data_IF_095388614493
#
_entry.id   IF_095388614493
#
_cell.length_a   1.000
_cell.length_b   1.000
_cell.length_c   1.000
_cell.angle_alpha   90.00
_cell.angle_beta   90.00
_cell.angle_gamma   90.00
#
_symmetry.space_group_name_H-M   'P 1'
#
loop_
_entity.id
_entity.type
_entity.pdbx_description
1 polymer ?
#
# COMPACT_ATOMS: atom_id res chain seq x y z
N UNK A 1 -12.94 22.22 28.50
CA UNK A 1 -11.61 21.75 28.59
C UNK A 1 -11.47 21.39 26.96
N UNK A 2 -12.73 20.72 26.72
CA UNK A 2 -13.17 20.90 25.36
C UNK A 2 -12.94 21.95 23.92
N UNK A 3 -13.10 23.22 24.05
CA UNK A 3 -13.36 24.30 23.44
C UNK A 3 -11.65 24.90 23.53
N UNK A 4 -10.69 24.67 24.26
CA UNK A 4 -9.26 25.32 24.44
C UNK A 4 -8.70 24.40 23.72
N UNK A 5 -8.71 23.23 23.30
CA UNK A 5 -8.19 21.98 22.35
C UNK A 5 -8.41 22.51 20.69
N UNK A 6 -9.75 22.85 20.36
CA UNK A 6 -10.39 23.35 18.89
C UNK A 6 -9.99 24.47 18.76
N UNK A 7 -9.61 26.05 19.76
CA UNK A 7 -9.04 26.64 19.14
C UNK A 7 -7.41 26.49 19.28
N UNK A 8 -6.77 25.86 20.32
CA UNK A 8 -5.01 25.75 19.87
C UNK A 8 -4.92 25.06 18.45
N UNK A 9 -5.51 24.07 17.66
CA UNK A 9 -5.56 23.80 16.67
C UNK A 9 -5.97 24.56 15.41
N UNK A 10 -6.75 25.07 15.65
CA UNK A 10 -7.24 26.34 14.40
C UNK A 10 -6.09 27.24 14.82
N UNK A 11 -5.74 27.81 15.64
CA UNK A 11 -4.48 28.74 15.71
C UNK A 11 -2.68 28.15 15.34
N UNK A 12 -2.81 27.10 15.24
CA UNK A 12 -1.45 26.57 14.84
C UNK A 12 -1.78 25.54 13.35
N UNK A 13 -3.14 25.89 13.00
CA UNK A 13 -3.54 25.59 11.62
C UNK A 13 -2.89 27.17 10.79
N UNK A 14 -3.44 28.17 11.24
CA UNK A 14 -3.19 29.76 10.95
C UNK A 14 -2.18 29.91 11.01
N UNK A 15 -1.47 29.40 11.90
CA UNK A 15 0.13 29.98 11.46
C UNK A 15 1.21 29.02 10.96
N UNK A 16 0.65 27.55 10.87
CA UNK A 16 1.06 26.58 9.73
C UNK A 16 0.75 27.10 8.34
N UNK A 17 -0.35 27.93 7.92
CA UNK A 17 -1.02 28.46 6.72
C UNK A 17 -0.47 29.76 6.78
N UNK A 18 -0.10 30.44 7.63
CA UNK A 18 0.66 31.75 7.47
C UNK A 18 2.41 31.63 7.27
N UNK A 19 2.86 30.38 8.11
CA UNK A 19 3.75 30.09 7.62
C UNK A 19 4.16 29.61 6.30
N UNK A 20 3.54 28.93 6.04
CA UNK A 20 3.32 27.97 4.14
C UNK A 20 2.89 29.60 3.15
N UNK A 21 2.31 30.35 3.99
CA UNK A 21 2.16 31.94 3.33
C UNK A 21 3.38 32.58 3.16
N UNK A 22 3.80 32.27 3.70
CA UNK A 22 5.13 33.65 3.77
C UNK A 22 6.26 32.99 3.31
N UNK A 23 6.58 31.34 3.25
CA UNK A 23 7.14 31.24 2.22
C UNK A 23 6.53 30.67 0.94
N UNK A 24 5.48 31.39 0.49
CA UNK A 24 5.10 31.56 -0.91
C UNK A 24 5.60 33.39 -1.77
N UNK A 25 6.43 34.03 -0.74
CA UNK A 25 6.97 35.16 -1.23
C UNK A 25 8.19 35.50 -1.50
N UNK A 26 8.91 34.43 -0.95
CA UNK A 26 10.80 34.78 -0.88
C UNK A 26 10.94 33.42 -1.52
N UNK A 27 11.92 33.42 -2.53
CA UNK A 27 12.36 31.89 -2.73
C UNK A 27 13.83 32.70 -3.22
N UNK A 28 14.74 32.61 -2.76
CA UNK A 28 16.33 32.65 -2.93
C UNK A 28 16.87 32.34 -3.92
N UNK A 29 17.48 33.18 -5.13
CA UNK A 29 18.27 32.28 -5.60
C UNK A 29 19.77 32.15 -4.87
N UNK A 30 20.91 31.13 -5.35
CA UNK A 30 22.31 31.66 -4.71
C UNK A 30 22.99 32.93 -5.15
N UNK A 31 22.71 34.12 -5.94
CA UNK A 31 22.87 34.99 -6.42
C UNK A 31 22.09 36.25 -6.39
N UNK A 32 21.08 36.44 -5.48
CA UNK A 32 20.71 37.93 -4.49
C UNK A 32 19.93 38.56 -5.83
N UNK A 33 18.89 38.24 -6.37
CA UNK A 33 18.05 38.77 -7.66
C UNK A 33 16.37 37.95 -7.30
N UNK A 34 15.40 38.90 -7.39
CA UNK A 34 14.56 39.25 -7.08
C UNK A 34 13.47 39.02 -8.17
N UNK A 35 12.58 37.43 -8.76
CA UNK A 35 11.97 37.45 -10.05
C UNK A 35 10.59 37.46 -9.30
N UNK A 36 9.65 37.63 -10.17
CA UNK A 36 8.28 38.33 -9.89
C UNK A 36 7.48 37.26 -11.15
N UNK A 37 7.27 36.26 -10.80
CA UNK A 37 6.52 35.60 -11.99
C UNK A 37 5.03 36.20 -12.71
N UNK A 38 5.30 36.56 -13.50
CA UNK A 38 3.91 36.62 -14.41
C UNK A 38 3.29 35.25 -14.99
N UNK A 39 2.00 34.91 -14.54
CA UNK A 39 1.37 34.22 -14.99
C UNK A 39 1.35 32.89 -15.45
N UNK A 40 1.78 31.39 -14.80
CA UNK A 40 1.20 30.60 -15.24
C UNK A 40 1.16 29.27 -13.78
N UNK A 41 0.22 28.97 -13.94
CA UNK A 41 0.57 28.08 -12.47
C UNK A 41 1.07 26.34 -13.44
N UNK A 42 2.73 26.66 -12.93
CA UNK A 42 3.70 25.44 -12.98
C UNK A 42 3.33 24.37 -12.31
N UNK A 43 3.00 22.81 -12.80
CA UNK A 43 3.15 22.00 -11.67
C UNK A 43 4.65 21.59 -11.77
N UNK A 44 4.90 21.46 -10.56
CA UNK A 44 6.06 21.50 -10.01
C UNK A 44 6.67 19.55 -10.03
N UNK A 45 7.82 19.50 -10.63
CA UNK A 45 7.99 18.34 -10.39
C UNK A 45 9.54 18.29 -10.29
N UNK A 46 10.31 17.44 -9.19
CA UNK A 46 11.32 17.80 -8.42
C UNK A 46 11.83 16.64 -8.39
N UNK A 47 12.99 16.15 -9.57
CA UNK A 47 13.47 15.25 -9.63
C UNK A 47 15.28 15.48 -8.75
N UNK A 48 15.54 14.67 -7.92
CA UNK A 48 16.69 14.53 -6.91
C UNK A 48 17.63 14.28 -7.78
N UNK A 49 18.82 14.12 -7.78
CA UNK A 49 20.35 13.74 -8.12
C UNK A 49 20.42 12.32 -7.70
N UNK A 50 20.36 11.42 -8.61
CA UNK A 50 20.78 9.82 -9.13
C UNK A 50 19.05 9.31 -9.63
N UNK A 51 17.87 9.79 -10.15
CA UNK A 51 17.26 9.31 -10.11
C UNK A 51 17.17 8.60 -11.54
N UNK A 52 16.97 7.48 -11.89
CA UNK A 52 17.07 6.63 -13.22
C UNK A 52 16.07 6.72 -14.18
N UNK A 53 15.45 7.38 -14.94
CA UNK A 53 14.12 7.19 -15.79
C UNK A 53 14.70 6.36 -16.85
N UNK A 54 14.75 5.50 -17.16
CA UNK A 54 14.86 4.16 -18.08
C UNK A 54 13.99 4.01 -19.47
N UNK A 55 13.90 4.50 -20.39
CA UNK A 55 13.39 4.63 -21.36
C UNK A 55 13.75 4.53 -22.83
N UNK A 56 13.07 3.80 -24.15
CA UNK A 56 14.04 3.31 -24.99
C UNK A 56 14.79 4.08 -25.87
N UNK A 57 15.59 3.77 -26.53
CA UNK A 57 16.48 4.44 -27.31
C UNK A 57 16.50 5.61 -27.79
N UNK A 58 14.96 5.71 -28.37
CA UNK A 58 14.52 6.72 -29.39
C UNK A 58 14.39 7.95 -27.91
N UNK A 59 14.21 7.62 -26.73
CA UNK A 59 13.90 8.50 -25.48
C UNK A 59 14.96 8.81 -25.31
N UNK A 60 16.19 8.68 -25.02
CA UNK A 60 17.39 9.09 -24.49
C UNK A 60 17.68 10.22 -25.12
N UNK A 61 17.12 10.95 -26.53
CA UNK A 61 17.63 11.57 -26.82
C UNK A 61 17.13 13.36 -25.82
N UNK A 62 15.62 13.59 -25.23
CA UNK A 62 15.49 14.42 -24.12
C UNK A 62 15.21 14.15 -22.61
N UNK A 63 16.15 13.04 -22.31
CA UNK A 63 16.71 13.01 -21.19
C UNK A 63 17.79 13.54 -20.31
N UNK A 64 19.03 14.42 -21.12
CA UNK A 64 20.12 15.03 -20.78
C UNK A 64 19.77 16.20 -20.34
N UNK A 65 19.05 16.89 -19.94
CA UNK A 65 19.09 18.43 -19.26
C UNK A 65 18.10 18.09 -17.69
N UNK A 66 18.85 17.61 -17.11
CA UNK A 66 18.19 17.67 -15.60
C UNK A 66 19.60 17.54 -14.46
N UNK A 67 20.35 18.48 -14.63
CA UNK A 67 20.58 18.77 -13.22
C UNK A 67 21.13 20.34 -13.14
N UNK A 68 20.47 20.95 -12.10
CA UNK A 68 19.95 22.61 -12.50
C UNK A 68 18.73 22.91 -12.79
N UNK A 69 18.00 23.38 -12.15
CA UNK A 69 16.31 24.24 -12.76
C UNK A 69 15.80 23.26 -13.65
N UNK A 70 14.40 22.78 -12.64
CA UNK A 70 13.60 21.67 -12.36
C UNK A 70 12.88 21.78 -13.48
N UNK A 71 12.62 20.82 -14.17
CA UNK A 71 11.49 20.99 -14.69
C UNK A 71 10.31 19.62 -15.06
N UNK A 72 9.20 19.44 -15.46
CA UNK A 72 8.93 18.04 -15.83
C UNK A 72 9.48 17.25 -16.87
N UNK A 73 9.27 15.40 -17.13
CA UNK A 73 9.71 14.88 -17.20
C UNK A 73 8.20 14.00 -18.75
N UNK A 74 8.19 14.14 -20.14
CA UNK A 74 7.21 13.64 -20.48
C UNK A 74 7.39 12.55 -21.49
N UNK A 75 7.03 11.15 -21.19
CA UNK A 75 7.91 10.14 -21.85
C UNK A 75 6.69 9.94 -22.97
N UNK A 76 7.52 10.01 -24.33
CA UNK A 76 6.33 9.29 -25.45
C UNK A 76 6.56 7.84 -25.71
N UNK A 77 6.17 7.14 -26.46
CA UNK A 77 6.73 6.22 -27.47
C UNK A 77 6.36 5.90 -28.93
N UNK A 78 7.03 5.56 -30.12
CA UNK A 78 7.12 5.61 -31.16
C UNK A 78 5.53 4.93 -32.04
N UNK A 79 5.71 5.64 -33.27
CA UNK A 79 4.79 5.19 -34.06
C UNK A 79 5.67 3.85 -34.62
N UNK A 80 5.30 3.14 -35.31
CA UNK A 80 5.07 1.70 -35.76
C UNK A 80 5.91 2.30 -37.68
N UNK A 81 7.81 1.83 -37.19
CA UNK A 81 8.22 2.18 -38.70
C UNK A 81 7.24 1.46 -39.98
N UNK A 82 6.72 2.29 -40.73
CA UNK A 82 6.30 1.96 -41.97
C UNK A 82 7.62 0.98 -42.65
N UNK A 83 7.60 -0.80 -42.61
CA UNK A 83 8.80 -1.17 -43.47
C UNK A 83 7.59 -0.77 -45.07
N UNK A 84 8.28 -0.42 -45.81
CA UNK A 84 7.89 0.19 -47.17
C UNK A 84 7.31 -1.03 -47.81
N UNK A 85 5.42 -0.74 -47.93
CA UNK A 85 5.52 -1.04 -49.47
C UNK A 85 4.26 0.05 -49.81
N UNK A 86 4.53 0.43 -51.31
CA UNK A 86 3.64 1.97 -51.61
C UNK A 86 2.49 0.78 -51.89
N UNK A 87 1.22 1.19 -51.20
CA UNK A 87 0.12 1.34 -51.68
C UNK A 87 -0.46 2.27 -50.98
N UNK A 88 -1.57 3.45 -51.22
CA UNK A 88 -2.24 4.17 -50.74
C UNK A 88 -2.91 3.79 -50.09
N UNK A 89 -2.76 3.93 -48.86
CA UNK A 89 -4.12 3.75 -47.72
C UNK A 89 -4.38 5.19 -47.26
N UNK A 90 -5.99 4.78 -47.57
CA UNK A 90 -6.84 5.94 -47.06
C UNK A 90 -6.33 6.89 -44.91
N UNK A 91 -6.25 8.10 -44.64
CA UNK A 91 -6.36 8.10 -43.38
C UNK A 91 -7.45 7.73 -42.35
N UNK A 92 -6.98 6.80 -41.59
CA UNK A 92 -7.31 5.66 -40.73
C UNK A 92 -7.95 6.79 -39.89
N UNK A 93 -9.47 7.07 -39.86
CA UNK A 93 -10.20 8.30 -38.48
C UNK A 93 -10.53 6.92 -37.87
N UNK A 94 -9.44 6.92 -36.68
CA UNK A 94 -9.56 6.49 -35.68
C UNK A 94 -9.10 7.18 -34.36
N UNK A 95 -9.89 7.38 -33.07
CA UNK A 95 -9.71 7.64 -31.97
C UNK A 95 -8.64 6.77 -31.50
N UNK A 96 -7.22 6.85 -31.64
CA UNK A 96 -6.51 6.31 -31.04
C UNK A 96 -6.15 6.73 -29.11
N UNK A 97 -6.96 6.06 -28.08
CA UNK A 97 -6.56 6.17 -26.97
C UNK A 97 -5.02 5.35 -26.54
N UNK A 98 -4.05 6.39 -26.64
CA UNK A 98 -2.89 6.27 -26.26
C UNK A 98 -2.93 6.03 -24.11
N UNK A 99 -2.52 5.04 -23.90
CA UNK A 99 -2.46 5.46 -22.30
C UNK A 99 -0.94 5.29 -21.86
N UNK A 100 -0.44 6.43 -22.14
CA UNK A 100 0.34 6.83 -21.35
C UNK A 100 0.85 6.84 -20.03
N UNK A 101 1.99 5.86 -19.54
CA UNK A 101 2.31 6.51 -18.37
C UNK A 101 3.26 7.14 -17.61
N UNK A 102 2.51 8.00 -16.48
CA UNK A 102 2.67 9.54 -16.51
C UNK A 102 3.58 9.68 -15.45
N UNK A 103 4.36 10.29 -14.89
CA UNK A 103 5.19 10.65 -13.17
C UNK A 103 4.95 12.69 -13.04
N UNK A 104 3.42 12.63 -12.59
CA UNK A 104 3.16 14.05 -12.08
C UNK A 104 3.19 14.19 -10.66
N UNK A 105 3.79 15.81 -9.89
CA UNK A 105 3.75 15.91 -9.26
C UNK A 105 4.02 15.22 -8.10
N UNK A 106 5.55 14.44 -8.49
CA UNK A 106 6.59 13.79 -7.62
C UNK A 106 7.46 14.25 -6.73
N UNK A 107 7.51 14.25 -5.67
CA UNK A 107 8.80 14.35 -5.07
C UNK A 107 10.05 13.01 -5.50
N UNK A 108 11.33 13.29 -5.19
CA UNK A 108 12.06 11.96 -5.50
C UNK A 108 13.20 12.71 -4.63
N UNK A 109 13.69 11.88 -3.85
CA UNK A 109 15.17 11.81 -3.17
C UNK A 109 16.18 10.41 -3.02
N UNK A 110 17.01 9.97 -3.55
CA UNK A 110 17.98 9.21 -3.90
C UNK A 110 18.05 8.64 -5.33
N UNK A 111 18.14 7.20 -5.10
CA UNK A 111 18.30 6.13 -6.55
C UNK A 111 16.76 5.61 -6.90
N UNK A 112 15.94 6.52 -6.92
CA UNK A 112 14.38 5.90 -7.48
C UNK A 112 14.53 5.30 -9.20
N UNK A 113 13.94 3.87 -9.50
CA UNK A 113 13.87 3.65 -10.40
C UNK A 113 11.94 3.71 -11.03
N UNK A 114 11.69 4.78 -11.65
CA UNK A 114 10.45 4.33 -12.61
C UNK A 114 10.64 4.09 -13.73
N UNK A 115 9.84 2.87 -13.64
CA UNK A 115 9.66 1.88 -15.50
C UNK A 115 8.33 1.23 -15.81
N UNK A 116 7.99 1.74 -16.90
CA UNK A 116 7.01 1.15 -17.49
C UNK A 116 5.56 1.60 -16.33
N UNK A 117 5.38 2.57 -15.74
CA UNK A 117 4.22 2.85 -14.53
C UNK A 117 4.20 4.17 -14.31
N UNK A 118 3.29 4.01 -13.47
CA UNK A 118 2.63 5.30 -13.64
C UNK A 118 2.58 6.43 -12.05
N UNK A 119 2.82 7.40 -11.94
CA UNK A 119 2.74 8.00 -10.24
C UNK A 119 2.63 9.48 -10.51
N UNK A 120 1.27 9.28 -9.20
CA UNK A 120 1.15 10.85 -9.13
C UNK A 120 0.77 11.58 -8.01
N UNK A 121 1.25 12.71 -7.37
CA UNK A 121 1.11 13.46 -6.00
C UNK A 121 2.27 12.89 -5.20
N UNK A 122 2.72 12.01 -5.45
CA UNK A 122 3.59 11.14 -4.68
C UNK A 122 5.35 11.19 -3.92
N UNK A 123 5.60 11.04 -2.77
CA UNK A 123 7.23 11.14 -2.67
C UNK A 123 7.50 10.10 -2.58
N UNK A 124 8.60 9.70 -3.21
CA UNK A 124 9.68 8.53 -3.33
C UNK A 124 11.38 8.74 -2.89
N UNK A 125 11.09 8.21 -1.47
CA UNK A 125 12.33 8.38 -0.63
C UNK A 125 13.22 6.79 -0.96
N UNK A 126 14.36 6.88 -1.09
CA UNK A 126 15.55 5.82 -1.79
C UNK A 126 16.99 6.03 -1.04
N UNK A 127 17.61 5.33 -0.51
CA UNK A 127 18.91 5.38 -0.41
C UNK A 127 19.98 4.92 -1.27
N UNK A 128 21.35 4.76 -1.51
CA UNK A 128 22.35 3.73 -2.18
C UNK A 128 22.04 2.43 -2.37
N UNK A 129 21.76 1.73 -1.01
CA UNK A 129 22.37 0.57 -0.24
C UNK A 129 20.72 -0.09 -0.40
N UNK A 130 19.42 0.79 -0.64
CA UNK A 130 18.06 0.50 -0.86
C UNK A 130 17.20 1.18 -1.69
N UNK A 131 17.72 0.91 -3.00
CA UNK A 131 16.83 1.54 -4.16
C UNK A 131 14.99 1.87 -3.80
N UNK A 132 14.45 2.60 -4.66
CA UNK A 132 13.15 1.97 -4.57
C UNK A 132 12.37 2.40 -5.82
N UNK A 133 11.80 0.96 -6.09
CA UNK A 133 11.21 0.77 -7.54
C UNK A 133 10.35 0.64 -7.74
N UNK A 134 9.69 1.23 -8.80
CA UNK A 134 8.35 1.45 -9.55
C UNK A 134 8.35 0.41 -10.73
N UNK A 135 7.95 -0.24 -11.57
CA UNK A 135 7.96 -1.39 -12.17
C UNK A 135 6.79 -1.88 -12.48
N UNK A 136 7.02 -2.21 -13.91
CA UNK A 136 6.36 -3.21 -14.69
C UNK A 136 4.70 -2.69 -14.63
N UNK A 137 4.07 -2.15 -14.71
CA UNK A 137 2.26 -1.49 -14.93
C UNK A 137 2.33 -1.06 -13.84
N UNK A 138 2.69 -0.66 -12.43
CA UNK A 138 2.78 -0.01 -11.24
C UNK A 138 1.69 1.27 -11.48
N UNK A 139 0.91 1.57 -10.36
CA UNK A 139 0.12 2.66 -10.19
C UNK A 139 0.30 3.01 -8.85
N UNK A 140 1.04 4.22 -8.32
CA UNK A 140 1.31 5.05 -7.26
C UNK A 140 1.02 6.46 -7.13
N UNK A 141 -0.18 6.75 -6.05
CA UNK A 141 -0.98 7.65 -6.34
C UNK A 141 -0.99 8.32 -4.45
N UNK A 142 -1.00 9.90 -4.67
CA UNK A 142 -1.06 10.10 -3.00
C UNK A 142 -0.50 9.39 -2.26
N UNK A 143 0.89 8.67 -2.28
CA UNK A 143 1.28 8.38 -1.66
C UNK A 143 3.11 8.10 -0.89
N UNK A 144 3.23 7.92 -0.12
CA UNK A 144 4.67 8.26 0.46
C UNK A 144 5.56 6.81 0.52
N UNK A 145 6.28 6.28 -0.46
CA UNK A 145 7.46 5.32 -0.40
C UNK A 145 8.88 5.80 0.43
N UNK A 146 8.82 4.99 1.35
CA UNK A 146 10.36 5.01 2.17
C UNK A 146 11.73 4.13 1.67
N UNK A 147 12.60 4.36 1.72
CA UNK A 147 13.47 3.41 0.94
C UNK A 147 14.31 1.92 1.06
N UNK A 148 13.79 1.49 -0.27
CA UNK A 148 13.85 -0.03 -0.61
C UNK A 148 12.50 -0.37 -0.64
N UNK A 149 11.09 0.44 -0.74
CA UNK A 149 9.81 -0.28 -1.49
C UNK A 149 10.26 -0.36 -2.71
N UNK A 150 9.04 -1.63 -2.96
CA UNK A 150 8.97 -1.90 -4.21
C UNK A 150 7.82 -2.54 -4.91
N UNK A 151 7.43 -1.32 -5.83
CA UNK A 151 6.08 -1.43 -6.01
C UNK A 151 6.05 -2.26 -7.98
N UNK A 152 5.47 -3.30 -8.14
CA UNK A 152 5.72 -3.63 -9.89
C UNK A 152 4.39 -4.94 -9.74
N UNK A 153 4.75 -4.98 -10.90
CA UNK A 153 3.63 -6.05 -11.39
C UNK A 153 2.71 -5.95 -11.42
N UNK A 154 1.97 -5.07 -11.92
CA UNK A 154 0.85 -4.34 -12.31
C UNK A 154 0.18 -3.92 -10.37
N UNK A 155 0.93 -3.83 -9.47
CA UNK A 155 0.49 -3.39 -8.02
C UNK A 155 -0.13 -1.88 -8.46
N UNK A 156 -1.16 -1.92 -7.50
CA UNK A 156 -1.48 -0.25 -6.91
C UNK A 156 -1.35 -0.15 -5.40
N UNK A 157 -1.02 1.44 -5.52
CA UNK A 157 -0.86 1.82 -4.04
C UNK A 157 -1.77 3.40 -4.09
N UNK A 158 -2.43 3.49 -3.71
CA UNK A 158 -2.99 5.34 -3.69
C UNK A 158 -3.39 5.58 -1.86
N UNK A 159 -3.31 6.44 -1.82
CA UNK A 159 -3.29 7.00 -0.16
C UNK A 159 -2.83 6.09 0.89
N UNK A 160 -1.37 5.73 0.52
CA UNK A 160 -0.92 5.18 1.49
C UNK A 160 0.38 5.87 2.10
N UNK A 161 0.60 4.94 2.83
CA UNK A 161 2.60 5.30 3.22
C UNK A 161 3.05 3.32 3.29
N UNK A 162 4.27 3.01 2.46
CA UNK A 162 5.45 2.65 2.67
C UNK A 162 6.57 2.24 3.77
N UNK A 163 7.04 1.86 4.28
CA UNK A 163 8.07 1.99 4.88
C UNK A 163 9.05 1.37 4.65
N UNK A 164 10.40 1.37 4.97
CA UNK A 164 11.73 0.92 4.45
C UNK A 164 11.19 -0.78 3.99
N UNK A 165 11.53 -1.41 3.09
CA UNK A 165 11.62 -2.59 2.67
C UNK A 165 10.25 -3.12 2.15
N UNK A 166 9.17 -2.46 2.35
CA UNK A 166 7.91 -2.83 2.11
C UNK A 166 7.88 -3.12 0.68
N UNK A 167 6.76 -3.85 0.48
CA UNK A 167 6.55 -4.05 -1.14
C UNK A 167 5.21 -4.35 -1.32
N UNK A 168 4.64 -4.02 -2.40
CA UNK A 168 3.25 -3.97 -3.33
C UNK A 168 3.90 -5.16 -4.38
N UNK A 169 3.25 -6.03 -4.91
CA UNK A 169 3.37 -7.15 -6.05
C UNK A 169 2.57 -7.58 -6.42
N UNK A 170 2.67 -8.40 -7.94
CA UNK A 170 1.70 -9.17 -8.47
C UNK A 170 0.25 -8.47 -7.77
N UNK A 171 0.07 -7.66 -9.27
CA UNK A 171 -1.72 -7.12 -8.93
C UNK A 171 -1.80 -7.14 -7.42
N UNK A 172 -1.07 -6.77 -6.30
CA UNK A 172 -1.50 -6.43 -5.01
C UNK A 172 -1.94 -4.69 -5.38
N UNK A 173 -3.02 -4.82 -4.49
CA UNK A 173 -3.17 -3.38 -4.13
C UNK A 173 -3.36 -2.95 -2.59
N UNK A 174 -3.16 -1.68 -2.38
CA UNK A 174 -3.03 -1.11 -1.05
C UNK A 174 -3.62 -0.12 -1.12
N UNK A 175 -4.76 0.57 -0.31
CA UNK A 175 -5.19 1.55 -0.36
C UNK A 175 -5.79 2.55 0.83
N UNK A 176 -5.47 3.79 1.48
CA UNK A 176 -5.48 4.68 2.79
C UNK A 176 -4.85 3.69 3.65
N UNK A 177 -3.36 3.00 3.46
CA UNK A 177 -2.95 2.44 4.66
C UNK A 177 -1.80 2.65 4.87
N UNK A 178 -1.43 1.93 6.04
CA UNK A 178 0.54 2.28 6.92
C UNK A 178 0.94 0.55 6.31
N UNK A 179 1.90 0.45 5.79
CA UNK A 179 2.37 -0.74 5.51
C UNK A 179 3.47 -0.25 6.10
N UNK A 180 4.10 -1.53 6.86
CA UNK A 180 5.26 -1.09 8.19
C UNK A 180 6.28 -1.21 7.26
N UNK A 181 7.69 -1.68 7.81
CA UNK A 181 9.13 -2.29 7.22
C UNK A 181 8.78 -3.61 7.72
N UNK A 182 9.52 -4.07 5.89
CA UNK A 182 9.71 -5.59 5.40
C UNK A 182 8.16 -6.01 5.34
N UNK A 183 6.84 -5.95 5.56
CA UNK A 183 5.86 -5.88 4.93
C UNK A 183 5.44 -5.92 3.73
N UNK A 184 4.94 -7.23 3.28
CA UNK A 184 5.02 -7.23 1.36
C UNK A 184 3.61 -7.70 0.92
N UNK A 185 2.89 -6.88 0.54
CA UNK A 185 1.25 -7.22 -0.62
C UNK A 185 1.91 -7.76 -1.55
N UNK A 186 1.59 -9.41 -1.96
CA UNK A 186 1.08 -9.62 -3.07
C UNK A 186 -0.29 -9.91 -3.66
N UNK A 187 -0.28 -10.60 -4.10
CA UNK A 187 -2.12 -10.34 -5.06
C UNK A 187 -2.85 -10.53 -3.93
N UNK A 188 -2.86 -9.73 -2.84
CA UNK A 188 -4.39 -9.20 -2.32
C UNK A 188 -4.88 -7.85 -2.13
N UNK A 189 -5.76 -7.84 -1.63
CA UNK A 189 -6.13 -6.39 -1.51
C UNK A 189 -6.24 -6.02 0.21
N UNK A 190 -5.29 -4.65 0.66
CA UNK A 190 -5.16 -4.23 1.72
C UNK A 190 -5.98 -3.10 1.66
N UNK A 191 -7.00 -2.47 3.07
CA UNK A 191 -7.27 -1.39 2.46
C UNK A 191 -7.65 -0.58 4.40
N UNK A 192 -7.21 0.51 4.31
CA UNK A 192 -7.77 0.64 5.32
C UNK A 192 -7.03 0.22 6.86
N UNK A 193 -5.97 0.02 6.63
CA UNK A 193 -5.17 -0.95 7.39
C UNK A 193 -3.76 -0.22 8.24
N UNK A 194 -3.61 -0.87 9.33
CA UNK A 194 -2.49 -0.61 10.06
C UNK A 194 -1.81 -1.63 9.92
N UNK A 195 -0.61 -2.18 9.25
CA UNK A 195 -0.07 -3.71 8.79
C UNK A 195 1.57 -2.92 9.57
N UNK A 196 1.64 -4.11 10.61
CA UNK A 196 2.91 -4.16 11.62
C UNK A 196 4.17 -4.66 10.86
N UNK A 197 5.52 -4.87 10.94
CA UNK A 197 6.24 -5.40 10.00
C UNK A 197 6.13 -6.76 9.96
N UNK A 198 7.03 -7.35 8.76
CA UNK A 198 6.79 -8.88 8.62
C UNK A 198 5.87 -9.37 8.21
N UNK A 199 4.24 -8.70 7.67
CA UNK A 199 3.42 -9.73 7.85
C UNK A 199 3.64 -9.51 6.10
N UNK A 200 3.28 -11.28 5.56
CA UNK A 200 3.22 -11.28 4.56
C UNK A 200 1.80 -11.49 4.26
N UNK A 201 1.35 -11.45 2.36
CA UNK A 201 0.39 -11.75 1.90
C UNK A 201 0.93 -12.06 0.85
N UNK A 202 0.87 -13.43 0.36
CA UNK A 202 1.48 -14.28 -0.81
C UNK A 202 0.12 -14.27 -1.92
N UNK A 203 -0.97 -14.24 -1.85
CA UNK A 203 -2.04 -15.12 -2.71
C UNK A 203 -2.66 -13.77 -2.28
N UNK A 204 -4.27 -13.89 -3.11
CA UNK A 204 -5.38 -13.15 -3.04
C UNK A 204 -6.15 -13.76 -1.77
N UNK A 205 -5.98 -12.50 -1.10
CA UNK A 205 -6.78 -12.59 0.25
C UNK A 205 -7.48 -10.26 0.15
N UNK A 206 -8.26 -10.70 1.24
CA UNK A 206 -9.30 -9.51 1.85
C UNK A 206 -8.26 -8.72 3.12
N UNK A 207 -8.15 -8.17 3.50
CA UNK A 207 -7.67 -7.89 4.31
C UNK A 207 -8.14 -5.80 4.64
N UNK A 208 -9.37 -6.02 5.40
CA UNK A 208 -9.39 -3.81 5.49
C UNK A 208 -9.99 -4.19 7.00
N UNK A 209 -10.03 -3.09 7.53
CA UNK A 209 -10.63 -2.16 8.69
C UNK A 209 -9.86 -2.83 9.77
N UNK A 210 -8.16 -3.25 9.69
CA UNK A 210 -7.38 -3.81 10.80
C UNK A 210 -5.87 -3.10 11.11
N UNK A 211 -6.17 -3.25 12.20
CA UNK A 211 -4.95 -2.66 13.17
C UNK A 211 -3.94 -3.81 13.73
N UNK A 212 -3.06 -3.66 12.84
CA UNK A 212 -2.25 -4.61 13.26
C UNK A 212 -0.46 -4.45 13.48
N UNK A 213 -0.55 -3.78 14.34
CA UNK A 213 0.55 -3.07 14.50
C UNK A 213 1.92 -4.21 14.98
N UNK A 214 1.66 -5.00 15.77
CA UNK A 214 2.88 -5.95 16.35
C UNK A 214 3.34 -6.80 14.88
N UNK A 215 2.64 -7.10 14.15
CA UNK A 215 2.80 -7.48 12.61
C UNK A 215 3.13 -9.05 13.25
N UNK A 216 4.45 -9.85 12.21
CA UNK A 216 4.79 -10.85 11.59
C UNK A 216 3.70 -12.30 11.71
N UNK A 217 2.51 -11.61 10.98
CA UNK A 217 1.92 -12.76 11.05
C UNK A 217 1.37 -12.92 9.56
N UNK A 218 0.23 -13.69 9.16
CA UNK A 218 0.30 -14.11 7.22
C UNK A 218 -1.00 -14.01 7.32
N UNK A 219 -1.23 -13.82 6.34
CA UNK A 219 -3.09 -13.80 5.06
C UNK A 219 -2.37 -15.06 4.27
N UNK A 220 -3.33 -16.16 4.01
CA UNK A 220 -3.06 -17.15 3.14
C UNK A 220 -3.92 -16.77 2.21
N UNK A 221 -4.15 -17.64 0.68
CA UNK A 221 -5.37 -17.77 -0.02
C UNK A 221 -6.60 -17.74 0.38
N UNK A 222 -7.37 -16.66 -0.54
CA UNK A 222 -9.29 -16.54 -0.08
C UNK A 222 -9.12 -16.36 1.60
N UNK A 223 -8.29 -15.72 2.61
CA UNK A 223 -8.46 -15.63 3.55
C UNK A 223 -9.39 -14.06 3.74
N UNK A 224 -10.84 -13.67 4.15
CA UNK A 224 -11.39 -12.88 4.04
C UNK A 224 -11.62 -12.59 5.77
N UNK A 225 -10.92 -11.22 5.70
CA UNK A 225 -10.55 -10.37 7.09
C UNK A 225 -11.15 -8.90 6.52
N UNK A 226 -12.04 -8.61 7.54
CA UNK A 226 -13.20 -7.70 7.41
C UNK A 226 -14.45 -7.98 6.32
N UNK A 227 -14.58 -9.38 6.09
CA UNK A 227 -16.14 -9.51 5.22
C UNK A 227 -17.48 -8.78 6.23
N UNK A 228 -17.49 -7.86 6.38
CA UNK A 228 -18.45 -7.25 7.17
C UNK A 228 -19.73 -6.41 6.54
N UNK A 229 -19.73 -6.40 5.45
CA UNK A 229 -21.02 -5.84 4.53
C UNK A 229 -21.99 -7.01 4.79
N UNK A 230 -22.34 -6.99 5.87
CA UNK A 230 -23.54 -7.58 6.75
C UNK A 230 -24.66 -7.01 6.71
N UNK A 231 -24.79 -6.01 6.18
CA UNK A 231 -25.80 -4.84 6.24
C UNK A 231 -26.53 -4.07 7.34
N UNK A 232 -26.25 -4.60 8.95
CA UNK A 232 -26.41 -4.14 9.84
C UNK A 232 -25.73 -3.12 10.26
N UNK A 233 -24.54 -2.58 10.13
CA UNK A 233 -23.60 -1.66 10.75
C UNK A 233 -22.95 -1.27 10.12
N UNK A 234 -22.17 -0.23 10.16
CA UNK A 234 -20.88 0.18 9.76
C UNK A 234 -20.13 -0.69 9.81
N UNK A 235 -18.86 -0.76 8.98
CA UNK A 235 -17.56 -1.56 9.02
C UNK A 235 -16.83 -1.09 10.50
N UNK A 236 -16.54 -2.45 11.28
CA UNK A 236 -16.36 -1.92 12.38
C UNK A 236 -14.86 -2.40 12.39
N UNK A 237 -13.67 -2.50 13.31
CA UNK A 237 -12.57 -3.10 13.17
C UNK A 237 -11.65 -4.01 13.47
N UNK A 238 -10.36 -4.99 13.24
CA UNK A 238 -9.96 -5.74 13.48
C UNK A 238 -8.88 -5.79 14.84
N UNK A 239 -8.68 -5.49 15.65
CA UNK A 239 -7.42 -5.53 16.42
C UNK A 239 -6.90 -7.22 16.57
N UNK A 240 -5.40 -6.82 15.73
CA UNK A 240 -4.63 -8.25 15.45
C UNK A 240 -3.74 -9.18 16.31
N UNK A 241 -3.36 -9.67 16.84
CA UNK A 241 -2.17 -10.05 17.51
C UNK A 241 -1.25 -9.70 16.78
N UNK A 242 0.31 -10.25 17.16
CA UNK A 242 1.14 -10.29 16.47
C UNK A 242 1.51 -11.58 16.16
N UNK A 243 1.35 -11.92 15.12
CA UNK A 243 2.09 -13.45 14.40
C UNK A 243 0.85 -14.07 14.55
N UNK A 244 -0.46 -13.47 13.99
CA UNK A 244 -1.67 -14.04 14.05
C UNK A 244 -1.51 -14.85 12.41
N UNK A 245 -1.86 -15.72 12.31
CA UNK A 245 -2.02 -16.59 10.85
C UNK A 245 -3.02 -16.87 10.66
N UNK A 246 -3.87 -16.08 10.00
CA UNK A 246 -5.39 -16.22 9.03
C UNK A 246 -5.09 -17.08 8.20
N UNK A 247 -6.05 -18.49 8.01
CA UNK A 247 -6.09 -19.64 7.55
C UNK A 247 -6.67 -19.46 6.25
N UNK A 248 -6.38 -20.96 5.22
CA UNK A 248 -6.56 -20.26 3.67
C UNK A 248 -8.34 -20.43 3.94
N UNK A 249 -9.10 -19.65 3.02
CA UNK A 249 -10.56 -19.29 2.84
C UNK A 249 -11.08 -18.96 4.20
N UNK A 250 -10.49 -18.50 5.16
CA UNK A 250 -11.22 -18.28 7.05
C UNK A 250 -11.92 -16.78 6.56
N UNK A 251 -12.87 -16.87 7.44
CA UNK A 251 -13.93 -15.37 7.55
C UNK A 251 -13.58 -14.50 8.68
N UNK A 252 -12.84 -13.66 9.33
CA UNK A 252 -13.20 -13.06 9.99
C UNK A 252 -14.12 -11.71 10.19
N UNK A 253 -15.26 -11.86 11.05
CA UNK A 253 -16.03 -11.17 11.32
C UNK A 253 -15.76 -10.01 12.17
N UNK A 254 -16.27 -8.91 11.64
CA UNK A 254 -16.16 -7.96 12.82
C UNK A 254 -17.44 -6.93 13.59
N UNK A 255 -17.30 -6.96 15.04
CA UNK A 255 -15.66 -6.15 15.50
C UNK A 255 -14.94 -7.75 16.11
N UNK A 256 -13.87 -7.68 15.92
CA UNK A 256 -12.57 -8.78 16.28
C UNK A 256 -11.46 -8.32 16.70
N UNK A 257 -11.42 -8.91 18.13
CA UNK A 257 -10.11 -8.39 19.05
C UNK A 257 -9.16 -9.13 19.27
N UNK A 258 -8.23 -9.78 18.87
CA UNK A 258 -6.94 -10.58 18.78
C UNK A 258 -5.73 -10.46 19.33
N UNK A 259 -5.72 -8.59 20.09
CA UNK A 259 -4.89 -8.26 20.60
C UNK A 259 -3.48 -8.91 21.46
N UNK A 260 -4.86 -9.62 22.23
CA UNK A 260 -4.18 -10.63 23.35
C UNK A 260 -4.05 -12.03 22.58
N UNK A 261 -4.54 -12.64 22.11
CA UNK A 261 -3.87 -13.55 21.09
C UNK A 261 -2.58 -13.93 20.01
N UNK A 262 -1.32 -13.65 20.22
CA UNK A 262 -0.45 -13.29 18.88
C UNK A 262 -0.38 -15.19 19.51
N UNK A 263 0.44 -15.30 17.99
CA UNK A 263 0.82 -16.53 17.27
C UNK A 263 -0.15 -17.46 17.16
N UNK A 264 -1.82 -16.95 17.49
CA UNK A 264 -2.42 -18.08 16.58
C UNK A 264 -2.84 -18.42 15.85
N UNK A 265 -3.35 -19.21 15.15
CA UNK A 265 -3.33 -19.89 13.86
C UNK A 265 -5.29 -19.81 14.03
N UNK A 266 -5.85 -19.27 12.45
CA UNK A 266 -7.23 -19.58 12.24
C UNK A 266 -7.32 -20.51 11.25
N UNK A 267 -7.48 -22.13 11.44
CA UNK A 267 -7.80 -22.92 11.09
C UNK A 267 -8.52 -22.85 9.53
N UNK A 268 -7.88 -23.65 8.54
CA UNK A 268 -8.49 -23.54 6.98
C UNK A 268 -10.01 -23.46 7.04
N UNK A 269 -10.56 -22.26 6.19
CA UNK A 269 -12.48 -22.43 5.77
C UNK A 269 -12.53 -21.98 7.24
N UNK A 270 -12.47 -21.14 8.30
CA UNK A 270 -12.79 -21.86 9.64
C UNK A 270 -13.58 -19.70 9.67
N UNK A 271 -14.89 -19.68 10.11
CA UNK A 271 -15.44 -18.63 10.38
C UNK A 271 -15.20 -18.27 11.95
N UNK A 272 -14.95 -17.11 12.16
CA UNK A 272 -15.05 -16.28 13.13
C UNK A 272 -16.30 -15.33 13.36
N UNK A 273 -17.24 -15.24 14.46
CA UNK A 273 -18.33 -14.62 15.00
C UNK A 273 -17.76 -13.26 15.13
N UNK A 274 -18.00 -12.11 15.44
CA UNK A 274 -17.61 -11.23 16.21
C UNK A 274 -17.23 -10.98 17.56
N UNK A 275 -15.78 -11.06 17.84
CA UNK A 275 -15.64 -11.96 19.40
C UNK A 275 -14.28 -11.26 19.82
N UNK A 276 -14.19 -11.18 21.26
CA UNK A 276 -12.57 -11.27 21.71
C UNK A 276 -11.39 -12.10 22.14
N UNK A 277 -10.53 -12.41 21.72
CA UNK A 277 -9.34 -13.35 22.13
C UNK A 277 -8.68 -12.92 22.37
N UNK A 278 -7.77 -13.75 23.65
CA UNK A 278 -6.64 -13.54 24.30
C UNK A 278 -5.76 -14.75 24.30
N UNK A 279 -6.07 -16.08 23.75
CA UNK A 279 -5.62 -16.85 24.38
C UNK A 279 -4.33 -16.75 23.40
N UNK A 280 -3.37 -16.94 23.57
CA UNK A 280 -1.74 -16.94 22.83
C UNK A 280 -1.61 -18.70 22.28
N UNK A 281 -0.72 -18.53 20.84
CA UNK A 281 -0.22 -19.92 20.84
C UNK A 281 -1.38 -20.60 20.53
N UNK A 282 -2.47 -20.32 20.06
CA UNK A 282 -3.82 -21.25 20.12
C UNK A 282 -3.83 -21.48 18.84
N UNK A 283 -4.82 -22.85 18.13
CA UNK A 283 -5.52 -23.20 16.95
C UNK A 283 -6.88 -22.70 16.69
N UNK A 284 -7.27 -21.92 16.14
CA UNK A 284 -9.09 -21.73 16.13
C UNK A 284 -9.97 -22.58 15.29
N UNK A 285 -10.42 -23.50 16.01
CA UNK A 285 -11.10 -23.76 14.93
C UNK A 285 -12.86 -23.91 14.48
N UNK A 286 -13.34 -24.40 13.88
CA UNK A 286 -14.90 -25.01 13.68
C UNK A 286 -15.57 -25.97 15.33
N UNK A 287 -16.26 -25.61 15.88
CA UNK A 287 -17.08 -26.22 16.95
C UNK A 287 -16.80 -27.68 16.59
N UNK A 288 -16.67 -28.58 17.70
CA UNK A 288 -16.45 -30.09 17.63
C UNK A 288 -18.04 -30.41 17.39
N UNK A 289 -18.17 -31.85 16.40
CA UNK A 289 -19.72 -32.30 16.32
C UNK A 289 -19.62 -33.55 17.29
N UNK A 290 -20.56 -33.98 17.15
CA UNK A 290 -20.84 -35.72 17.63
C UNK A 290 -20.49 -35.36 19.19
N UNK A 291 -20.27 -36.42 19.53
CA UNK A 291 -19.62 -36.89 21.20
C UNK A 291 -18.41 -35.87 21.93
N UNK A 292 -17.78 -35.16 20.92
CA UNK A 292 -16.64 -34.68 21.72
C UNK A 292 -17.12 -32.72 21.50
N UNK A 293 -18.85 -32.49 21.49
CA UNK A 293 -19.33 -31.42 21.29
C UNK A 293 -19.71 -31.41 22.96
N UNK A 294 -18.96 -30.11 23.28
CA UNK A 294 -19.72 -29.76 25.01
C UNK A 294 -21.09 -28.87 24.88
N UNK A 295 -22.05 -29.64 25.73
CA UNK A 295 -23.19 -29.61 24.92
C UNK A 295 -24.18 -28.04 25.78
N UNK A 296 -22.96 -26.99 26.69
CA UNK A 296 -23.26 -26.00 27.42
C UNK A 296 -22.85 -24.54 26.29
N UNK A 297 -22.19 -25.49 25.09
CA UNK A 297 -21.56 -24.13 24.39
C UNK A 297 -22.28 -24.45 22.69
N UNK A 298 -22.43 -23.05 22.77
CA UNK A 298 -23.10 -22.59 21.25
C UNK A 298 -22.84 -23.23 20.30
N UNK A 299 -23.24 -23.62 19.40
CA UNK A 299 -22.49 -24.68 18.30
C UNK A 299 -21.87 -23.04 17.04
N UNK A 300 -22.01 -21.93 17.33
CA UNK A 300 -21.12 -20.87 16.48
C UNK A 300 -20.32 -20.08 17.79
N UNK A 301 -19.95 -20.90 18.09
CA UNK A 301 -18.55 -20.41 18.95
C UNK A 301 -17.65 -21.07 18.26
N UNK A 302 -16.15 -20.47 18.58
CA UNK A 302 -14.90 -21.14 17.14
C UNK A 302 -14.48 -22.28 18.85
N UNK A 303 -13.67 -23.36 18.81
CA UNK A 303 -13.16 -24.19 19.55
C UNK A 303 -11.38 -23.57 19.44
N UNK A 304 -11.12 -23.29 20.86
CA UNK A 304 -9.46 -23.24 20.70
C UNK A 304 -9.00 -24.31 20.96
N UNK A 305 -8.17 -24.68 20.47
CA UNK A 305 -6.72 -25.97 20.84
C UNK A 305 -5.13 -25.24 21.28
N UNK A 306 -5.08 -25.46 22.11
CA UNK A 306 -3.61 -24.52 22.50
C UNK A 306 -3.08 -25.30 22.13
N UNK A 307 -1.77 -24.40 21.98
CA UNK A 307 -0.53 -24.93 21.01
C UNK A 307 0.56 -26.10 21.94
N UNK A 308 0.52 -26.24 22.99
CA UNK A 308 1.00 -26.51 23.90
C UNK A 308 0.41 -28.38 23.50
N UNK A 309 -0.71 -28.31 23.62
CA UNK A 309 -0.92 -29.28 22.68
C UNK A 309 -0.01 -30.20 21.94
N UNK A 310 1.01 -29.56 20.84
CA UNK A 310 1.34 -30.09 20.29
C UNK A 310 2.84 -30.77 21.08
N UNK A 311 3.09 -30.21 22.11
CA UNK A 311 4.01 -31.19 23.25
C UNK A 311 3.40 -32.84 23.31
N UNK A 312 2.30 -32.72 23.24
CA UNK A 312 1.79 -33.75 23.91
C UNK A 312 1.29 -35.17 22.73
N UNK A 313 0.87 -34.61 21.59
CA UNK A 313 0.24 -35.03 20.77
C UNK A 313 0.30 -34.19 19.25
N UNK A 314 1.32 -34.31 18.26
CA UNK A 314 1.84 -33.54 17.27
C UNK A 314 0.51 -33.79 16.03
N UNK A 315 -0.14 -34.51 16.39
CA UNK A 315 -1.19 -35.06 15.50
C UNK A 315 -2.82 -34.71 15.91
N UNK A 316 -2.70 -34.12 16.68
CA UNK A 316 -4.08 -33.26 17.68
C UNK A 316 -4.92 -32.23 17.26
N UNK A 317 -4.04 -31.49 16.00
CA UNK A 317 -4.53 -30.21 15.78
C UNK A 317 -4.95 -30.38 13.99
N UNK A 318 -5.37 -31.91 14.06
CA UNK A 318 -6.10 -32.32 12.58
C UNK A 318 -7.72 -32.67 12.77
#
# INVERSE_FOLDING_TARGET
MESVAAAATAERRAECAAKLGAARQAAWSASGERVVPEHAPAPTCFIGAGAILSAAPEVRCMLRACTRAGTACVCGAREPRAQGNTHAREPLHGAHHFMFLQVINVYVRGPVVVSGSSVYNSTLLAVEGAPTLIQNGAVVTDSVLHPGSIVDDNASVADSLLFSLSGVRRAGMVMESVIASTSCVYEAEVGHCLVGPLVGSHHTALLIACLWPHGKGNLAYGANVGSNHTGKLPDQELMAGEGIFFGLTTGIKFPANFAQAPYTLIATGVNTLPQKMDMPFSLVNEPSTGSTRVPILSPAINELFPGWMLSDNMYALY
#
